data_IF_647028319175
#
_entry.id   IF_647028319175
#
_cell.length_a   1.000
_cell.length_b   1.000
_cell.length_c   1.000
_cell.angle_alpha   90.00
_cell.angle_beta   90.00
_cell.angle_gamma   90.00
#
_symmetry.space_group_name_H-M   'P 1'
#
loop_
_entity.id
_entity.type
_entity.pdbx_description
1 polymer ?
#
# COMPACT_ATOMS: atom_id res chain seq x y z
N UNK A 1 21.29 0.03 -30.56
CA UNK A 1 20.42 0.95 -30.43
C UNK A 1 20.00 1.22 -32.18
N UNK A 2 18.96 1.01 -32.42
CA UNK A 2 18.62 1.76 -33.44
C UNK A 2 18.39 3.37 -33.92
N UNK A 3 19.36 4.02 -34.19
CA UNK A 3 18.45 5.75 -34.33
C UNK A 3 17.67 6.07 -35.16
N UNK A 4 16.92 6.56 -34.91
CA UNK A 4 15.34 6.83 -35.58
C UNK A 4 15.78 7.61 -36.69
N UNK A 5 15.79 6.82 -37.86
CA UNK A 5 16.26 7.64 -39.38
C UNK A 5 15.46 9.13 -39.49
N UNK A 6 14.25 9.69 -38.85
CA UNK A 6 13.85 11.07 -38.93
C UNK A 6 14.00 12.18 -37.67
N UNK A 7 15.12 11.59 -36.90
CA UNK A 7 15.78 12.32 -35.85
C UNK A 7 14.49 12.32 -35.00
N UNK A 8 14.70 13.19 -33.67
CA UNK A 8 13.55 13.04 -32.17
C UNK A 8 12.27 13.63 -32.58
N UNK A 9 10.93 13.05 -32.49
CA UNK A 9 9.89 13.32 -32.58
C UNK A 9 9.47 14.73 -32.16
N UNK A 10 9.11 15.63 -32.59
CA UNK A 10 8.24 17.25 -31.65
C UNK A 10 7.20 16.77 -30.88
N UNK A 11 7.17 17.83 -29.47
CA UNK A 11 6.18 17.42 -28.74
C UNK A 11 4.50 17.46 -29.61
N UNK A 12 4.84 18.48 -30.37
CA UNK A 12 3.12 18.14 -30.97
C UNK A 12 2.75 16.88 -31.86
N UNK A 13 4.06 16.12 -32.02
CA UNK A 13 3.99 14.93 -32.71
C UNK A 13 3.62 13.93 -32.01
N UNK A 14 4.29 14.22 -30.69
CA UNK A 14 4.17 13.02 -29.22
C UNK A 14 2.57 13.49 -28.89
N UNK A 15 2.35 14.44 -28.53
CA UNK A 15 1.06 14.61 -27.73
C UNK A 15 0.11 14.07 -29.37
N UNK A 16 0.01 13.88 -30.15
CA UNK A 16 -0.68 13.50 -31.61
C UNK A 16 -0.86 11.71 -31.44
N UNK A 17 0.74 10.79 -31.08
CA UNK A 17 0.47 10.27 -30.87
C UNK A 17 -0.27 9.09 -29.33
N UNK A 18 0.02 10.33 -28.29
CA UNK A 18 -0.40 9.84 -27.15
C UNK A 18 -2.04 10.14 -27.20
N UNK A 19 -2.64 11.09 -27.46
CA UNK A 19 -3.89 11.15 -28.14
C UNK A 19 -4.58 9.38 -28.73
N UNK A 20 -3.89 9.22 -29.80
CA UNK A 20 -4.28 8.13 -30.43
C UNK A 20 -4.13 6.45 -29.85
N UNK A 21 -3.48 6.41 -28.79
CA UNK A 21 -3.48 5.52 -27.68
C UNK A 21 -4.44 4.73 -27.03
N UNK A 22 -4.68 3.80 -27.26
CA UNK A 22 -6.22 3.25 -26.69
C UNK A 22 -5.40 3.14 -25.25
N UNK A 23 -6.35 3.22 -24.36
CA UNK A 23 -5.49 3.42 -22.53
C UNK A 23 -5.92 1.86 -22.10
N UNK A 24 -6.76 1.35 -22.45
CA UNK A 24 -6.98 -0.40 -22.04
C UNK A 24 -5.78 -1.06 -22.43
N UNK A 25 -5.36 -1.05 -23.55
CA UNK A 25 -5.01 -1.72 -24.74
C UNK A 25 -3.37 -1.56 -24.39
N UNK A 26 -2.79 0.01 -24.01
CA UNK A 26 -1.89 0.07 -23.09
C UNK A 26 -1.49 -0.28 -22.27
N UNK A 27 -2.01 0.09 -21.35
CA UNK A 27 -2.61 -0.66 -19.64
C UNK A 27 -1.93 -2.31 -19.89
N UNK A 28 -2.91 -3.15 -20.79
CA UNK A 28 -2.49 -4.24 -20.95
C UNK A 28 -1.20 -4.63 -21.30
N UNK A 29 -0.84 -3.96 -22.44
CA UNK A 29 0.76 -4.30 -22.78
C UNK A 29 1.65 -3.84 -21.64
N UNK A 30 1.68 -2.98 -20.99
CA UNK A 30 2.83 -2.34 -19.62
C UNK A 30 2.24 -3.69 -18.82
N UNK A 31 1.10 -4.33 -18.45
CA UNK A 31 1.55 -5.07 -17.43
C UNK A 31 2.02 -6.53 -17.99
N UNK A 32 1.85 -6.82 -18.99
CA UNK A 32 2.46 -7.80 -19.51
C UNK A 32 4.15 -7.70 -19.72
N UNK A 33 4.37 -6.46 -19.96
CA UNK A 33 6.07 -6.26 -20.79
C UNK A 33 6.68 -6.30 -18.43
N UNK A 34 5.46 -5.54 -17.77
CA UNK A 34 6.62 -5.56 -16.32
C UNK A 34 5.84 -6.88 -15.47
N UNK A 35 5.54 -7.69 -16.30
CA UNK A 35 5.14 -9.49 -15.60
C UNK A 35 6.19 -9.87 -16.10
N UNK A 36 7.01 -10.21 -17.37
CA UNK A 36 7.85 -10.50 -17.66
C UNK A 36 9.49 -9.77 -16.85
N UNK A 37 9.86 -8.35 -17.13
CA UNK A 37 10.82 -8.01 -16.15
C UNK A 37 10.65 -8.13 -14.82
N UNK A 38 9.52 -8.40 -14.28
CA UNK A 38 9.66 -8.58 -12.77
C UNK A 38 10.39 -9.97 -12.45
N UNK A 39 9.81 -11.14 -13.33
CA UNK A 39 9.90 -12.76 -13.61
C UNK A 39 11.56 -12.64 -13.81
N UNK A 40 12.33 -11.22 -14.26
CA UNK A 40 13.75 -11.47 -14.86
C UNK A 40 14.50 -10.99 -13.59
N UNK A 41 13.68 -9.67 -12.78
CA UNK A 41 14.09 -9.44 -11.97
C UNK A 41 14.13 -10.36 -10.43
N UNK A 42 12.81 -10.42 -9.90
CA UNK A 42 12.78 -11.36 -8.94
C UNK A 42 13.95 -13.05 -9.23
N UNK A 43 15.17 -12.77 -8.93
CA UNK A 43 16.33 -13.78 -9.15
C UNK A 43 16.63 -13.82 -7.68
N UNK A 44 16.32 -13.14 -6.80
CA UNK A 44 16.54 -13.55 -5.20
C UNK A 44 15.61 -14.17 -4.41
N UNK A 45 14.65 -14.92 -5.16
CA UNK A 45 13.79 -15.43 -4.13
C UNK A 45 12.82 -14.99 -2.82
N UNK A 46 13.24 -13.68 -2.75
CA UNK A 46 12.48 -12.67 -1.30
C UNK A 46 11.21 -12.62 -1.99
N UNK A 47 10.79 -12.32 -0.54
CA UNK A 47 9.03 -12.00 -0.69
C UNK A 47 9.03 -10.36 -0.96
N UNK A 48 8.56 -9.92 -1.89
CA UNK A 48 7.85 -8.66 -2.23
C UNK A 48 7.27 -7.85 -1.69
N UNK A 49 7.08 -6.79 -1.07
CA UNK A 49 6.42 -5.46 -0.68
C UNK A 49 5.35 -4.99 -1.88
N UNK A 50 4.28 -5.39 -1.86
CA UNK A 50 3.91 -4.12 -2.94
C UNK A 50 2.27 -3.36 -2.09
N UNK A 51 2.90 -2.00 -2.25
CA UNK A 51 1.97 -1.13 -1.91
C UNK A 51 0.98 -0.89 -2.84
N UNK A 52 -0.23 -0.61 -2.60
CA UNK A 52 -1.04 -0.35 -3.07
C UNK A 52 -1.50 1.35 -2.64
N UNK A 53 -1.83 2.07 -3.46
CA UNK A 53 -2.10 3.57 -2.90
C UNK A 53 -3.07 4.23 -3.92
N UNK A 54 -3.63 4.70 -3.75
CA UNK A 54 -4.86 5.77 -4.22
C UNK A 54 -4.33 7.56 -4.52
N UNK A 55 -3.95 7.63 -5.96
CA UNK A 55 -3.58 9.60 -5.95
C UNK A 55 -4.52 10.29 -6.99
N UNK A 56 -5.08 11.04 -6.59
CA UNK A 56 -5.76 12.25 -7.27
C UNK A 56 -4.49 12.86 -8.74
N UNK A 57 -4.57 12.24 -9.93
CA UNK A 57 -4.25 13.01 -10.97
C UNK A 57 -4.41 14.89 -10.48
N UNK A 58 -4.17 15.10 -10.36
CA UNK A 58 -3.82 16.70 -10.12
C UNK A 58 -3.52 18.01 -11.58
N UNK A 59 -4.27 18.20 -12.05
CA UNK A 59 -3.69 19.12 -13.36
C UNK A 59 -4.72 18.31 -14.50
N UNK A 60 -5.54 17.62 -14.67
CA UNK A 60 -5.81 16.39 -15.67
C UNK A 60 -7.83 16.60 -15.46
N UNK A 61 -8.14 17.76 -15.47
CA UNK A 61 -9.59 17.60 -14.87
C UNK A 61 -10.27 17.35 -16.02
N UNK A 62 -11.35 16.48 -15.19
CA UNK A 62 -12.28 16.10 -16.82
C UNK A 62 -13.19 16.92 -16.96
N UNK A 63 -14.11 16.43 -18.44
CA UNK A 63 -15.63 17.63 -18.55
C UNK A 63 -16.07 17.76 -17.57
N UNK A 64 -16.20 16.55 -16.20
CA UNK A 64 -17.15 16.76 -15.31
C UNK A 64 -16.97 17.68 -14.17
N UNK A 65 -15.39 18.33 -13.97
CA UNK A 65 -15.04 19.41 -13.58
C UNK A 65 -13.82 18.48 -12.09
N UNK A 66 -13.53 17.23 -12.61
CA UNK A 66 -13.00 16.33 -11.19
C UNK A 66 -11.53 15.77 -11.97
N UNK A 67 -10.62 15.25 -10.91
CA UNK A 67 -9.56 14.80 -11.29
C UNK A 67 -9.74 13.56 -11.40
N UNK A 68 -9.21 12.49 -12.40
CA UNK A 68 -9.40 11.43 -12.40
C UNK A 68 -8.70 10.72 -10.89
N UNK A 69 -9.31 9.83 -10.26
CA UNK A 69 -8.32 9.10 -9.19
C UNK A 69 -7.61 7.83 -9.41
N UNK A 70 -6.73 7.85 -9.20
CA UNK A 70 -5.52 6.18 -10.13
C UNK A 70 -5.14 5.61 -8.93
N UNK A 71 -5.78 3.95 -9.12
CA UNK A 71 -5.37 3.16 -7.74
C UNK A 71 -4.04 2.27 -8.22
N UNK A 72 -2.90 2.44 -7.65
CA UNK A 72 -1.32 1.71 -8.28
C UNK A 72 -0.69 0.91 -7.20
N UNK A 73 -0.42 -0.39 -8.03
CA UNK A 73 0.18 -0.97 -6.92
C UNK A 73 1.82 -0.81 -7.41
N UNK A 74 2.51 -0.55 -6.37
CA UNK A 74 4.03 -0.31 -6.51
C UNK A 74 4.80 -1.64 -6.08
N UNK A 75 5.88 -2.40 -6.60
CA UNK A 75 6.91 -3.05 -6.10
C UNK A 75 8.21 -2.56 -5.09
N UNK A 76 8.16 -2.79 -4.04
CA UNK A 76 9.20 -2.18 -3.38
C UNK A 76 10.44 -2.88 -3.61
N UNK A 77 10.50 -4.29 -4.04
CA UNK A 77 12.04 -4.70 -4.55
C UNK A 77 12.29 -4.62 -6.12
N UNK A 78 11.46 -4.34 -6.97
CA UNK A 78 11.79 -3.88 -8.36
C UNK A 78 11.79 -2.54 -8.62
N UNK A 79 11.21 -1.65 -7.45
CA UNK A 79 11.34 -0.21 -8.09
C UNK A 79 9.90 0.20 -8.94
N UNK A 80 9.12 -0.80 -9.09
CA UNK A 80 7.93 -0.35 -10.54
C UNK A 80 6.81 -0.68 -10.07
N UNK A 81 6.23 0.00 -10.52
CA UNK A 81 4.28 0.25 -10.73
C UNK A 81 4.08 -1.14 -11.68
N UNK A 82 3.46 -1.95 -10.74
CA UNK A 82 3.16 -3.48 -11.42
C UNK A 82 1.76 -3.16 -12.71
N UNK A 83 0.53 -2.39 -11.86
CA UNK A 83 -0.28 -2.16 -12.54
C UNK A 83 -0.85 -1.22 -12.20
N UNK A 84 -2.06 -0.17 -12.53
CA UNK A 84 -2.69 0.81 -12.42
C UNK A 84 -4.08 1.17 -12.75
N UNK A 85 -5.21 1.21 -11.84
CA UNK A 85 -6.49 1.19 -12.45
C UNK A 85 -7.25 3.14 -12.37
N UNK A 86 -7.83 2.92 -13.23
CA UNK A 86 -8.48 4.41 -13.02
C UNK A 86 -10.01 4.16 -12.45
N UNK A 87 -10.06 5.21 -11.72
CA UNK A 87 -11.42 5.30 -10.93
C UNK A 87 -11.83 6.23 -11.47
N UNK A 88 -13.11 5.85 -12.05
CA UNK A 88 -14.51 6.60 -12.13
C UNK A 88 -15.13 7.61 -11.19
N UNK A 89 -14.85 7.40 -10.16
CA UNK A 89 -15.37 8.42 -9.32
C UNK A 89 -14.80 7.70 -7.39
N UNK A 90 -14.84 9.17 -6.33
CA UNK A 90 -13.96 9.52 -5.64
C UNK A 90 -14.29 7.60 -4.70
N UNK A 91 -15.19 7.47 -4.90
CA UNK A 91 -15.99 6.24 -4.35
C UNK A 91 -15.85 5.21 -4.74
N UNK A 92 -14.98 5.17 -5.58
CA UNK A 92 -14.75 3.39 -6.38
C UNK A 92 -13.53 3.05 -5.93
N UNK A 93 -12.13 4.05 -5.51
CA UNK A 93 -11.22 3.38 -5.23
C UNK A 93 -11.20 2.17 -4.67
N UNK A 94 -12.05 1.53 -3.34
CA UNK A 94 -12.08 0.17 -2.88
C UNK A 94 -12.21 -0.87 -3.61
N UNK A 95 -13.51 -0.74 -5.01
CA UNK A 95 -13.45 -1.46 -6.28
C UNK A 95 -12.47 -1.64 -7.05
N UNK A 96 -11.85 -0.35 -7.34
CA UNK A 96 -10.69 -0.53 -7.98
C UNK A 96 -9.25 -0.93 -7.37
N UNK A 97 -9.42 -0.83 -6.63
CA UNK A 97 -8.48 -1.73 -6.01
C UNK A 97 -7.91 -3.51 -5.66
N UNK A 98 -9.69 -3.67 -5.93
CA UNK A 98 -10.07 -5.21 -5.64
C UNK A 98 -9.91 -5.74 -7.23
N UNK A 99 -9.87 -4.61 -8.23
CA UNK A 99 -10.20 -4.89 -9.36
C UNK A 99 -8.21 -4.70 -9.64
N UNK A 100 -7.51 -4.55 -8.99
CA UNK A 100 -6.12 -4.32 -9.34
C UNK A 100 -5.53 -5.65 -8.78
N UNK A 101 -6.19 -5.80 -7.26
CA UNK A 101 -5.58 -7.33 -7.00
C UNK A 101 -5.81 -8.36 -7.72
N UNK A 102 -7.02 -8.31 -8.28
CA UNK A 102 -7.15 -9.74 -9.50
C UNK A 102 -6.69 -9.72 -10.40
N UNK A 103 -5.87 -8.81 -11.13
CA UNK A 103 -5.14 -8.64 -11.75
C UNK A 103 -3.47 -9.25 -11.61
N UNK A 104 -2.89 -8.83 -10.29
CA UNK A 104 -1.62 -9.30 -10.30
C UNK A 104 -1.41 -10.64 -9.88
N UNK A 105 -0.18 -11.26 -9.96
CA UNK A 105 0.28 -12.68 -9.20
C UNK A 105 0.83 -11.68 -8.28
N UNK A 106 -0.05 -11.96 -7.47
CA UNK A 106 1.23 -11.95 -5.87
C UNK A 106 1.12 -12.98 -4.67
N UNK A 107 1.16 -14.13 -5.66
CA UNK A 107 1.11 -15.11 -4.49
C UNK A 107 2.56 -15.03 -4.01
N UNK A 108 2.39 -15.20 -2.39
CA UNK A 108 4.12 -15.28 -1.46
C UNK A 108 4.30 -13.81 -1.45
N UNK A 109 3.86 -12.71 -2.21
CA UNK A 109 4.14 -11.14 -1.54
C UNK A 109 3.64 -10.69 0.00
N UNK A 110 4.11 -9.80 0.03
CA UNK A 110 3.10 -8.98 0.93
C UNK A 110 2.48 -7.78 0.65
N UNK A 111 1.11 -7.58 0.91
CA UNK A 111 0.42 -6.05 0.68
C UNK A 111 0.57 -5.41 1.42
N UNK A 112 0.52 -3.76 0.83
CA UNK A 112 0.76 -2.87 2.29
C UNK A 112 -0.74 -2.08 1.48
N UNK A 113 -1.49 -1.39 2.02
CA UNK A 113 -2.69 -0.06 1.85
C UNK A 113 -2.63 0.66 2.67
N UNK A 114 -3.40 1.75 2.52
CA UNK A 114 -4.01 2.61 3.67
C UNK A 114 -5.32 2.14 4.49
N UNK A 115 -5.85 2.40 5.17
CA UNK A 115 -6.94 2.26 6.12
C UNK A 115 -8.23 1.44 5.70
N UNK A 116 -8.29 2.13 4.57
CA UNK A 116 -9.34 2.26 3.17
C UNK A 116 -9.36 1.01 2.88
N UNK A 117 -8.50 0.51 2.31
CA UNK A 117 -8.07 -0.72 1.86
C UNK A 117 -8.45 -2.01 3.18
N UNK A 118 -9.02 -1.52 4.32
CA UNK A 118 -9.18 -2.36 5.30
C UNK A 118 -10.82 -3.10 5.36
N UNK A 119 -10.87 -3.82 4.34
CA UNK A 119 -12.35 -4.23 3.74
C UNK A 119 -12.18 -4.97 3.74
N UNK A 120 -13.67 -6.56 3.94
CA UNK A 120 -13.15 -7.85 4.23
C UNK A 120 -13.17 -8.69 2.58
N UNK A 121 -13.78 -8.16 1.69
CA UNK A 121 -13.36 -8.31 0.09
C UNK A 121 -11.73 -8.24 -0.14
N UNK A 122 -11.33 -7.19 -0.12
CA UNK A 122 -9.71 -6.62 -0.45
C UNK A 122 -8.82 -8.09 0.66
N UNK A 123 -9.00 -7.89 1.71
CA UNK A 123 -8.84 -9.38 2.78
C UNK A 123 -8.88 -10.63 2.12
N UNK A 124 -9.97 -11.02 2.06
CA UNK A 124 -10.21 -12.22 1.02
C UNK A 124 -9.37 -12.58 -0.10
N UNK A 125 -9.44 -11.52 -1.12
CA UNK A 125 -8.88 -11.12 -1.95
C UNK A 125 -7.13 -12.13 -2.41
N UNK A 126 -6.42 -11.06 -1.51
CA UNK A 126 -5.35 -11.39 -1.03
C UNK A 126 -5.06 -12.34 -0.51
N UNK A 127 -5.93 -12.99 0.40
CA UNK A 127 -5.26 -14.31 0.71
C UNK A 127 -5.80 -15.20 0.02
N UNK A 128 -6.91 -15.30 -0.97
CA UNK A 128 -7.04 -16.21 -1.90
C UNK A 128 -5.79 -16.76 -3.01
N UNK A 129 -5.01 -15.03 -3.21
CA UNK A 129 -4.28 -15.11 -4.14
C UNK A 129 -2.50 -16.08 -3.36
N UNK A 130 -2.87 -16.46 -2.18
CA UNK A 130 -1.58 -16.77 -1.60
C UNK A 130 -0.95 -15.17 -0.94
N UNK A 131 -1.48 -14.50 -0.50
CA UNK A 131 -0.58 -13.12 -0.20
C UNK A 131 -0.38 -12.76 1.31
N UNK A 132 0.33 -12.40 2.15
CA UNK A 132 0.10 -11.55 3.31
C UNK A 132 -0.43 -10.63 3.03
N UNK A 133 -0.33 -10.10 4.02
CA UNK A 133 -0.54 -8.22 4.31
C UNK A 133 -0.45 -7.53 5.45
N UNK A 134 0.17 -6.27 5.63
CA UNK A 134 -0.25 -5.21 6.51
C UNK A 134 -0.93 -4.08 5.88
N UNK A 135 -1.88 -4.03 6.58
CA UNK A 135 -2.83 -2.83 6.41
C UNK A 135 -3.05 -1.72 7.61
N UNK A 136 -2.80 -0.35 7.16
CA UNK A 136 -3.31 0.32 8.70
C UNK A 136 -4.92 0.40 9.05
N UNK A 137 -4.76 0.40 10.28
CA UNK A 137 -6.45 0.45 10.73
C UNK A 137 -6.85 1.92 11.47
N UNK A 138 -7.58 2.33 10.97
CA UNK A 138 -8.20 4.34 11.34
C UNK A 138 -9.63 3.45 11.45
N UNK A 139 -10.19 4.92 11.30
CA UNK A 139 -11.72 4.99 12.08
C UNK A 139 -12.86 4.90 11.26
N UNK A 140 -12.89 4.34 10.01
CA UNK A 140 -13.09 3.55 8.79
C UNK A 140 -13.79 1.95 9.29
N UNK A 141 -12.81 1.53 10.22
CA UNK A 141 -13.04 -0.01 10.93
C UNK A 141 -13.28 0.37 12.36
N UNK A 142 -14.57 1.41 12.89
CA UNK A 142 -14.66 2.02 13.97
C UNK A 142 -14.39 0.89 15.02
N UNK A 143 -15.48 -0.47 15.08
CA UNK A 143 -15.60 -1.58 15.97
C UNK A 143 -14.48 -2.40 16.19
N UNK A 144 -13.77 -2.37 15.15
CA UNK A 144 -12.03 -3.52 15.25
C UNK A 144 -10.95 -2.48 16.40
N UNK A 145 -11.31 -1.33 15.41
CA UNK A 145 -10.19 0.02 16.10
C UNK A 145 -10.52 0.23 17.66
N UNK A 146 -11.42 0.21 18.23
CA UNK A 146 -11.78 0.54 19.62
C UNK A 146 -11.44 -0.96 19.82
N UNK A 147 -12.17 -1.40 19.54
CA UNK A 147 -11.79 -2.65 20.68
C UNK A 147 -10.46 -3.69 20.88
N UNK A 148 -9.27 -3.16 19.77
CA UNK A 148 -8.25 -2.98 19.97
C UNK A 148 -7.26 -2.10 20.89
N UNK A 149 -8.00 -0.99 21.08
CA UNK A 149 -7.29 0.45 21.97
C UNK A 149 -7.94 0.25 23.17
N UNK A 150 -9.44 -0.56 23.64
CA UNK A 150 -9.55 -1.00 25.00
C UNK A 150 -8.78 -1.94 25.65
N UNK A 151 -8.27 -2.88 24.84
CA UNK A 151 -7.74 -4.33 24.87
C UNK A 151 -5.91 -3.80 25.19
N UNK A 152 -5.97 -3.51 24.00
CA UNK A 152 -4.89 -3.58 24.11
C UNK A 152 -3.45 -3.09 25.88
N UNK A 153 -3.87 -1.96 26.13
CA UNK A 153 -3.31 -2.13 27.62
C UNK A 153 -3.33 -2.98 28.50
N UNK A 154 -4.12 -3.55 28.53
CA UNK A 154 -4.09 -5.03 29.18
C UNK A 154 -3.27 -6.61 28.93
N UNK A 155 -2.68 -6.03 27.66
CA UNK A 155 -1.56 -7.35 26.68
C UNK A 155 -0.28 -6.90 26.95
N UNK A 156 0.49 -7.80 26.84
CA UNK A 156 1.78 -7.77 27.32
C UNK A 156 2.26 -8.17 25.37
N UNK A 157 3.19 -7.02 24.98
CA UNK A 157 3.44 -7.06 23.49
C UNK A 157 4.31 -8.85 23.28
N UNK A 158 4.06 -9.02 22.48
CA UNK A 158 5.22 -10.64 22.00
C UNK A 158 6.00 -9.99 21.59
N UNK A 159 6.47 -8.91 20.65
CA UNK A 159 7.77 -8.48 20.71
C UNK A 159 7.55 -7.11 20.43
N UNK A 160 8.68 -6.16 20.91
CA UNK A 160 9.20 -4.85 20.98
C UNK A 160 10.31 -4.83 20.08
N UNK A 161 10.09 -3.11 19.13
CA UNK A 161 11.47 -3.03 18.94
C UNK A 161 11.27 -1.56 18.39
N UNK A 162 12.34 -0.70 18.76
CA UNK A 162 12.87 0.96 19.04
C UNK A 162 13.59 1.40 17.68
N UNK A 163 13.27 1.78 17.00
CA UNK A 163 14.32 2.44 15.68
C UNK A 163 14.44 4.00 15.85
N UNK A 164 15.45 4.56 16.28
CA UNK A 164 16.09 5.83 15.76
C UNK A 164 16.63 6.44 17.22
N UNK A 165 16.89 7.74 18.11
CA UNK A 165 16.32 8.62 17.05
C UNK A 165 17.03 9.02 15.90
N UNK A 166 16.60 9.32 14.68
CA UNK A 166 16.28 10.26 13.36
C UNK A 166 16.19 11.37 13.19
N UNK A 167 16.97 11.90 12.38
CA UNK A 167 16.89 13.49 11.80
C UNK A 167 16.28 13.63 10.63
N UNK A 168 15.45 13.97 10.24
CA UNK A 168 15.28 14.08 8.79
C UNK A 168 14.13 15.29 9.01
N UNK A 169 13.89 15.86 7.89
CA UNK A 169 12.95 17.46 7.84
C UNK A 169 13.02 18.42 9.06
N UNK A 170 14.45 18.97 9.80
CA UNK A 170 14.24 19.44 11.08
C UNK A 170 13.46 18.83 12.46
N UNK A 171 13.36 17.32 12.13
CA UNK A 171 12.48 16.61 13.21
C UNK A 171 13.56 15.40 13.80
N UNK A 172 13.41 15.32 14.61
CA UNK A 172 13.68 13.95 15.54
C UNK A 172 12.80 13.14 15.82
N UNK A 173 13.04 12.01 15.20
CA UNK A 173 11.86 11.39 15.16
C UNK A 173 12.44 9.33 16.03
N UNK A 174 11.41 9.26 16.75
CA UNK A 174 12.03 7.71 17.46
C UNK A 174 10.70 6.88 17.67
N UNK A 175 10.62 5.79 16.52
CA UNK A 175 9.49 5.15 16.32
C UNK A 175 9.73 3.50 17.20
N UNK A 176 8.55 3.10 17.99
CA UNK A 176 8.60 1.62 18.63
C UNK A 176 7.76 1.34 17.87
N UNK A 177 7.82 0.24 17.69
CA UNK A 177 6.72 -1.01 16.94
C UNK A 177 6.54 -2.29 18.06
N UNK A 178 5.49 -2.30 18.19
CA UNK A 178 4.82 -3.28 19.22
C UNK A 178 4.22 -4.37 18.65
N UNK A 179 4.09 -5.21 18.56
CA UNK A 179 3.70 -6.70 18.22
C UNK A 179 2.70 -7.49 19.03
N UNK A 180 1.46 -7.67 18.71
CA UNK A 180 0.33 -8.59 19.49
C UNK A 180 0.18 -9.71 18.83
N UNK A 181 -0.63 -10.52 19.48
CA UNK A 181 -1.46 -11.81 19.22
C UNK A 181 -2.84 -11.01 18.98
N UNK A 182 -3.03 -11.08 17.41
CA UNK A 182 -4.55 -10.80 17.26
C UNK A 182 -5.89 -11.59 17.87
N UNK A 183 -5.07 -12.61 18.20
CA UNK A 183 -6.06 -13.48 19.44
C UNK A 183 -6.50 -13.00 20.37
N UNK A 184 -5.71 -12.33 20.84
CA UNK A 184 -6.34 -11.48 22.20
C UNK A 184 -7.07 -9.79 21.83
N UNK A 185 -6.79 -9.33 21.10
CA UNK A 185 -7.71 -8.11 20.56
C UNK A 185 -8.62 -8.50 19.74
N UNK A 186 -8.72 -8.99 18.65
CA UNK A 186 -9.72 -9.06 17.89
C UNK A 186 -10.69 -9.95 18.27
N UNK A 187 -12.20 -9.93 18.25
CA UNK A 187 -13.39 -9.99 18.97
C UNK A 187 -13.47 -10.81 17.48
N UNK A 188 -13.99 -10.16 16.26
CA UNK A 188 -14.53 -11.03 14.87
C UNK A 188 -12.89 -11.38 14.13
N UNK A 189 -12.36 -12.36 14.92
CA UNK A 189 -11.40 -13.03 13.91
C UNK A 189 -11.62 -13.73 12.46
N UNK A 190 -12.99 -14.37 13.03
CA UNK A 190 -12.91 -15.15 11.75
C UNK A 190 -13.61 -14.51 10.04
N UNK A 191 -13.93 -13.10 10.62
CA UNK A 191 -14.57 -12.11 10.03
C UNK A 191 -13.49 -11.60 9.03
N UNK A 192 -12.21 -11.68 9.41
CA UNK A 192 -10.97 -11.04 8.99
C UNK A 192 -10.09 -12.12 8.10
N UNK A 193 -10.23 -13.50 8.42
CA UNK A 193 -9.70 -14.59 7.74
C UNK A 193 -8.84 -15.25 8.62
N UNK A 194 -8.87 -15.58 9.82
CA UNK A 194 -7.97 -16.61 10.74
C UNK A 194 -6.66 -15.87 11.66
N UNK A 195 -6.12 -16.28 11.74
CA UNK A 195 -4.70 -15.76 12.07
C UNK A 195 -4.32 -14.44 12.11
N UNK A 196 -4.77 -13.59 12.71
CA UNK A 196 -3.66 -12.19 12.88
C UNK A 196 -2.90 -11.70 13.48
N UNK A 197 -1.73 -11.00 13.52
CA UNK A 197 -1.18 -9.83 14.08
C UNK A 197 -1.31 -8.64 14.29
N UNK A 198 -1.88 -8.31 15.29
CA UNK A 198 -1.56 -6.33 15.95
C UNK A 198 -0.13 -5.69 15.65
N UNK A 199 -0.39 -4.80 15.37
CA UNK A 199 0.94 -4.11 15.37
C UNK A 199 0.78 -2.63 15.65
N UNK A 200 1.21 -1.80 16.78
CA UNK A 200 1.46 -0.74 17.23
C UNK A 200 2.52 0.04 16.93
N UNK A 201 2.55 1.04 16.19
CA UNK A 201 3.72 1.88 15.80
C UNK A 201 3.40 3.45 16.90
N UNK A 202 4.27 3.55 17.78
CA UNK A 202 4.13 4.66 18.54
C UNK A 202 5.70 5.59 17.62
N UNK A 203 4.85 6.70 17.30
CA UNK A 203 6.04 8.00 16.44
C UNK A 203 5.87 9.24 17.64
N UNK A 204 7.37 9.37 17.85
CA UNK A 204 8.26 10.47 18.77
C UNK A 204 8.33 11.44 17.94
N UNK A 205 7.89 12.64 17.62
CA UNK A 205 8.30 13.45 17.41
C UNK A 205 9.00 15.04 18.28
N UNK A 206 10.36 15.50 17.89
CA UNK A 206 10.55 16.25 18.22
C UNK A 206 10.95 17.29 17.34
N UNK A 207 10.53 18.77 17.30
CA UNK A 207 10.63 19.91 16.06
C UNK A 207 11.96 20.41 16.73
N UNK A 208 13.47 20.32 15.76
CA UNK A 208 14.32 21.34 16.93
C UNK A 208 14.32 22.54 16.43
N UNK A 209 13.38 23.28 15.41
CA UNK A 209 13.41 24.42 15.43
C UNK A 209 12.64 25.18 17.18
N UNK A 210 11.87 24.18 17.35
CA UNK A 210 10.28 24.63 17.97
C UNK A 210 10.72 24.07 19.80
N UNK A 211 10.81 23.16 19.59
CA UNK A 211 10.84 22.07 20.81
C UNK A 211 9.91 20.86 21.07
N UNK A 212 9.26 21.14 20.18
CA UNK A 212 7.55 21.15 20.37
C UNK A 212 8.24 19.66 20.08
N UNK A 213 7.37 18.86 21.33
CA UNK A 213 7.04 17.29 21.25
C UNK A 213 5.85 17.34 20.62
N UNK A 214 5.95 15.69 19.64
CA UNK A 214 4.64 15.52 19.65
C UNK A 214 4.41 13.51 19.69
N UNK A 215 3.15 12.83 20.03
CA UNK A 215 3.24 11.14 20.19
C UNK A 215 2.45 10.97 18.75
N UNK A 216 2.55 10.43 18.50
CA UNK A 216 1.09 9.78 17.33
C UNK A 216 1.56 8.36 17.50
N UNK A 217 0.49 7.72 17.25
CA UNK A 217 -0.19 6.30 17.75
C UNK A 217 -1.11 5.61 16.58
N UNK A 218 -0.48 4.69 15.95
CA UNK A 218 -1.07 4.25 14.44
C UNK A 218 -1.34 2.33 14.95
N UNK A 219 -2.22 1.83 14.27
CA UNK A 219 -2.65 0.27 14.69
C UNK A 219 -2.60 -0.01 13.03
N UNK A 220 -1.40 -1.39 12.57
CA UNK A 220 -2.00 -2.03 11.51
C UNK A 220 -2.25 -3.71 12.18
N UNK A 221 -2.86 -4.11 11.05
CA UNK A 221 -3.17 -5.28 11.51
C UNK A 221 -2.28 -6.02 9.91
N UNK A 222 -2.14 -7.70 10.54
CA UNK A 222 -1.08 -7.95 9.41
C UNK A 222 -1.30 -9.91 9.27
N UNK A 223 -1.38 -10.29 8.63
CA UNK A 223 -1.30 -12.00 8.83
C UNK A 223 0.01 -12.61 8.64
N UNK A 224 1.08 -11.74 8.83
CA UNK A 224 2.21 -12.09 8.88
C UNK A 224 2.55 -12.95 10.22
N UNK A 225 3.30 -13.36 10.58
CA UNK A 225 4.22 -14.38 11.80
C UNK A 225 4.18 -13.09 12.65
N UNK A 226 4.30 -12.98 13.98
CA UNK A 226 5.09 -11.54 14.55
C UNK A 226 6.32 -11.27 14.74
N UNK A 227 6.13 -10.12 13.94
CA UNK A 227 8.25 -9.86 13.92
C UNK A 227 8.16 -8.31 13.69
N UNK A 228 9.18 -7.62 14.99
CA UNK A 228 8.67 -6.22 15.20
C UNK A 228 9.74 -5.32 14.16
N UNK A 229 10.52 -6.59 13.92
CA UNK A 229 11.81 -6.01 12.51
C UNK A 229 11.48 -6.20 11.54
N UNK A 230 10.64 -6.72 10.93
CA UNK A 230 10.06 -7.05 9.33
C UNK A 230 9.35 -5.64 8.77
#
# INVERSE_FOLDING_TARGET
>A
MGMLKNGIPSEATLCRMEQGIDDVSMAKKMSEFIALFRQELNTSGKQDIISIDGKAMRGTMQSNGRNPDIVSAYSGQTGLILATVACSEKSNEIKAGSVLLGELDIAGDIITADAMSMQKDIIDKIREKGADFVIELKANQRSLRYGIEDRIGRCKPLQEYTEGPELSHGRIETRTYKVYDGEALIVDKEKWGGRLTVVEVISETINKSTGVRSTERRFFVSSLPPNARR
#
